data_IF_535974193886
#
_entry.id   IF_535974193886
#
_cell.length_a   1.000
_cell.length_b   1.000
_cell.length_c   1.000
_cell.angle_alpha   90.00
_cell.angle_beta   90.00
_cell.angle_gamma   90.00
#
_symmetry.space_group_name_H-M   'P 1'
#
loop_
_entity.id
_entity.type
_entity.pdbx_description
1 polymer ?
#
# COMPACT_ATOMS: atom_id res chain seq x y z
N UNK A 1 -14.13 -4.50 -20.59
CA UNK A 1 -13.62 -2.81 -20.23
C UNK A 1 -14.69 -2.25 -18.80
N UNK A 2 -15.55 -3.15 -18.74
CA UNK A 2 -16.02 -3.04 -16.86
C UNK A 2 -15.05 -2.99 -15.96
N UNK A 3 -14.32 -4.07 -16.23
CA UNK A 3 -13.22 -4.63 -14.87
C UNK A 3 -12.19 -3.78 -14.71
N UNK A 4 -11.67 -2.42 -15.15
CA UNK A 4 -11.25 -1.01 -15.17
C UNK A 4 -12.24 0.02 -14.48
N UNK A 5 -13.36 -0.06 -14.43
CA UNK A 5 -14.18 1.02 -14.05
C UNK A 5 -13.87 1.32 -12.19
N UNK A 6 -14.41 2.31 -11.98
CA UNK A 6 -14.57 2.38 -10.81
C UNK A 6 -15.31 1.44 -9.48
N UNK A 7 -15.04 0.91 -8.56
CA UNK A 7 -16.30 0.86 -7.83
C UNK A 7 -16.38 0.92 -6.18
N UNK A 8 -17.95 1.00 -5.98
CA UNK A 8 -18.19 1.37 -4.73
C UNK A 8 -17.58 0.95 -3.43
N UNK A 9 -17.19 1.74 -2.84
CA UNK A 9 -17.01 1.17 -1.19
C UNK A 9 -18.24 0.17 -0.63
N UNK A 10 -17.85 -0.78 -1.08
CA UNK A 10 -19.64 -1.78 -0.20
C UNK A 10 -19.07 -1.39 1.00
N UNK A 11 -19.77 -0.26 1.89
CA UNK A 11 -20.33 -0.50 3.51
C UNK A 11 -20.92 -1.48 3.69
N UNK A 12 -20.13 -2.21 4.42
CA UNK A 12 -20.67 -3.67 5.27
C UNK A 12 -21.73 -3.07 6.17
N UNK A 13 -22.91 -3.00 6.13
CA UNK A 13 -24.27 -2.82 6.83
C UNK A 13 -24.42 -4.40 7.32
N UNK A 14 -23.91 -4.07 8.80
CA UNK A 14 -23.56 -4.90 9.65
C UNK A 14 -25.17 -4.98 10.55
N UNK A 15 -25.90 -5.09 10.27
CA UNK A 15 -27.27 -4.61 10.95
C UNK A 15 -27.06 -5.18 12.21
N UNK A 16 -26.48 -4.71 12.66
CA UNK A 16 -26.23 -5.04 14.31
C UNK A 16 -27.82 -4.45 15.06
N UNK A 17 -28.84 -4.76 15.98
CA UNK A 17 -29.86 -3.78 16.86
C UNK A 17 -28.97 -2.63 17.63
N UNK A 18 -29.80 -1.52 17.67
CA UNK A 18 -29.46 -0.90 18.25
C UNK A 18 -28.80 -0.61 19.44
N UNK A 19 -27.48 -0.03 19.40
CA UNK A 19 -27.27 0.62 20.70
C UNK A 19 -26.10 1.82 20.26
N UNK A 20 -26.05 2.72 20.69
CA UNK A 20 -25.41 4.13 20.06
C UNK A 20 -24.47 4.23 20.16
N UNK A 21 -23.31 3.68 19.37
CA UNK A 21 -21.83 4.22 19.13
C UNK A 21 -21.37 4.19 18.20
N UNK A 22 -21.04 5.36 17.93
CA UNK A 22 -20.44 5.84 16.25
C UNK A 22 -19.29 4.92 16.35
N UNK A 23 -19.44 4.01 15.93
CA UNK A 23 -17.68 3.11 15.90
C UNK A 23 -16.72 3.92 14.09
N UNK A 24 -16.94 5.36 14.27
CA UNK A 24 -15.61 5.47 13.06
C UNK A 24 -14.72 4.19 12.98
N UNK A 25 -14.16 3.72 12.04
CA UNK A 25 -13.06 2.91 11.89
C UNK A 25 -11.91 3.35 12.36
N UNK A 26 -11.17 2.78 13.15
CA UNK A 26 -10.14 3.67 14.22
C UNK A 26 -9.17 4.06 13.34
N UNK A 27 -9.00 5.79 13.13
CA UNK A 27 -7.63 5.84 13.00
C UNK A 27 -6.21 5.60 14.00
N UNK A 28 -6.64 5.06 15.52
CA UNK A 28 -6.02 5.15 16.29
C UNK A 28 -4.93 3.48 16.17
N UNK A 29 -4.68 2.96 15.33
CA UNK A 29 -3.72 1.99 15.25
C UNK A 29 -2.63 2.76 15.09
N UNK A 30 -1.58 1.64 16.28
CA UNK A 30 -0.10 2.88 16.62
C UNK A 30 0.62 2.27 14.92
N UNK A 31 1.85 3.00 14.55
CA UNK A 31 2.65 2.62 13.27
C UNK A 31 3.09 1.28 13.64
N UNK A 32 3.19 0.91 14.56
CA UNK A 32 3.80 -1.05 14.73
C UNK A 32 2.78 -1.44 14.35
N UNK A 33 1.55 -1.63 15.29
CA UNK A 33 0.48 -2.61 14.64
C UNK A 33 0.20 -2.70 13.12
N UNK A 34 0.74 -1.56 12.48
CA UNK A 34 0.18 -1.41 10.71
C UNK A 34 1.62 -2.11 10.24
N UNK A 35 2.75 -2.18 10.69
CA UNK A 35 4.20 -2.99 10.13
C UNK A 35 3.76 -4.46 10.68
N UNK A 36 3.17 -4.61 11.49
CA UNK A 36 2.84 -5.98 12.12
C UNK A 36 3.08 -7.05 11.27
N UNK A 37 2.07 -6.84 10.02
CA UNK A 37 1.82 -8.17 9.00
C UNK A 37 2.76 -7.92 7.82
N UNK A 38 3.70 -6.68 7.77
CA UNK A 38 4.87 -7.02 6.79
C UNK A 38 5.98 -7.29 7.57
N UNK A 39 6.41 -7.60 8.93
CA UNK A 39 7.15 -8.27 9.45
C UNK A 39 6.80 -9.73 9.37
N UNK A 40 5.46 -10.80 8.75
CA UNK A 40 5.40 -11.78 8.93
C UNK A 40 5.79 -12.45 7.46
N UNK A 41 6.68 -14.08 7.46
CA UNK A 41 7.39 -14.54 6.35
C UNK A 41 6.13 -14.84 4.87
N UNK A 42 5.19 -14.42 5.56
CA UNK A 42 3.85 -14.85 4.25
C UNK A 42 3.70 -13.51 3.46
N UNK A 43 4.46 -12.30 4.47
CA UNK A 43 3.95 -10.95 3.50
C UNK A 43 4.70 -11.02 1.75
N UNK A 44 5.75 -11.57 1.54
CA UNK A 44 6.67 -11.97 0.55
C UNK A 44 5.97 -13.10 -0.62
N UNK A 45 5.56 -14.06 -0.05
CA UNK A 45 4.88 -14.96 -0.83
C UNK A 45 3.19 -14.45 -1.19
N UNK A 46 3.15 -13.93 -0.12
CA UNK A 46 1.61 -12.95 -0.79
C UNK A 46 1.46 -11.93 -1.76
N UNK A 47 3.05 -11.49 -1.80
CA UNK A 47 3.13 -10.19 -2.68
C UNK A 47 3.46 -10.95 -4.22
N UNK A 48 3.97 -12.05 -3.80
CA UNK A 48 4.42 -12.58 -5.05
C UNK A 48 3.12 -13.48 -5.66
N UNK A 49 2.29 -13.74 -4.85
CA UNK A 49 0.99 -14.53 -5.58
C UNK A 49 0.33 -13.26 -5.81
N UNK A 50 0.14 -11.99 -5.88
CA UNK A 50 0.08 -11.05 -6.50
C UNK A 50 0.86 -10.48 -7.69
N UNK A 51 1.62 -11.23 -8.06
CA UNK A 51 2.53 -10.83 -9.17
C UNK A 51 3.82 -9.52 -8.54
N UNK A 52 3.72 -9.70 -7.57
CA UNK A 52 4.63 -8.27 -6.56
C UNK A 52 6.11 -8.97 -6.28
N UNK A 53 7.20 -9.04 -6.88
CA UNK A 53 8.77 -9.02 -6.29
C UNK A 53 9.30 -8.20 -5.85
N UNK A 54 10.29 -8.70 -4.42
CA UNK A 54 11.00 -7.44 -3.65
C UNK A 54 12.22 -8.11 -4.35
N UNK A 55 12.44 -8.37 -5.42
CA UNK A 55 13.76 -8.10 -6.58
C UNK A 55 13.72 -7.74 -8.12
N UNK A 56 14.88 -7.77 -8.35
CA UNK A 56 15.05 -7.44 -10.10
C UNK A 56 14.33 -8.39 -11.08
N UNK A 57 13.98 -8.41 -11.80
CA UNK A 57 13.53 -9.10 -13.38
C UNK A 57 14.99 -10.00 -13.79
N UNK A 58 15.04 -11.41 -14.61
CA UNK A 58 16.39 -11.30 -14.74
C UNK A 58 16.82 -10.37 -15.90
N UNK A 59 16.03 -9.66 -17.01
CA UNK A 59 16.43 -8.69 -17.97
C UNK A 59 16.71 -7.31 -17.37
N UNK A 60 15.92 -7.10 -15.96
CA UNK A 60 16.23 -5.98 -15.00
C UNK A 60 15.58 -5.07 -15.84
N UNK A 61 16.18 -3.21 -15.90
CA UNK A 61 14.96 -2.26 -16.30
C UNK A 61 15.89 -1.76 -17.59
N UNK A 62 14.99 -1.40 -18.35
CA UNK A 62 15.67 -0.66 -19.90
C UNK A 62 17.01 -0.17 -19.67
N UNK A 63 17.62 0.33 -20.96
CA UNK A 63 18.56 1.32 -20.87
C UNK A 63 18.40 2.74 -20.69
N UNK A 64 17.08 2.95 -21.39
CA UNK A 64 16.76 4.43 -21.08
C UNK A 64 16.30 4.54 -19.41
N UNK A 65 15.44 3.62 -18.92
CA UNK A 65 15.21 3.93 -17.33
C UNK A 65 16.44 3.69 -16.69
N UNK A 66 17.42 3.04 -16.48
CA UNK A 66 18.68 2.74 -16.43
C UNK A 66 19.57 4.11 -16.45
N UNK A 67 19.95 4.74 -17.31
CA UNK A 67 20.28 5.82 -17.62
C UNK A 67 19.99 7.11 -17.19
N UNK A 68 18.49 6.98 -17.17
CA UNK A 68 17.64 7.96 -16.45
C UNK A 68 17.73 7.86 -14.95
N UNK A 69 17.78 6.79 -14.34
CA UNK A 69 18.20 6.64 -12.65
C UNK A 69 19.14 7.04 -12.55
N UNK A 70 20.41 6.97 -13.13
CA UNK A 70 22.03 7.32 -13.05
C UNK A 70 21.61 8.92 -13.14
N UNK A 71 21.21 9.14 -14.16
CA UNK A 71 21.40 10.93 -14.58
C UNK A 71 20.59 11.74 -12.53
N UNK A 72 19.44 11.16 -12.87
CA UNK A 72 18.90 11.54 -11.43
C UNK A 72 19.83 11.39 -9.78
N UNK A 73 20.56 10.43 -10.06
CA UNK A 73 21.09 10.30 -8.92
C UNK A 73 22.89 11.43 -8.91
N UNK A 74 22.95 11.00 -10.06
CA UNK A 74 24.01 11.79 -10.08
C UNK A 74 23.85 13.76 -10.11
N UNK A 75 22.87 13.87 -10.27
CA UNK A 75 22.30 15.39 -10.65
C UNK A 75 22.40 16.28 -9.09
N UNK A 76 23.41 17.33 -9.22
CA UNK A 76 23.51 17.84 -8.07
C UNK A 76 22.50 19.47 -7.71
N UNK A 77 21.23 19.15 -7.91
CA UNK A 77 20.64 20.46 -7.03
C UNK A 77 21.29 21.51 -6.25
N UNK A 78 20.94 22.45 -5.79
CA UNK A 78 21.41 23.52 -4.31
C UNK A 78 20.77 22.60 -3.10
N UNK A 79 21.52 22.38 -2.05
CA UNK A 79 20.78 21.87 -0.75
C UNK A 79 20.64 22.92 -0.14
N UNK A 80 19.63 22.76 1.03
CA UNK A 80 19.31 23.73 2.17
C UNK A 80 20.64 24.33 2.92
N UNK A 81 20.70 25.31 3.67
CA UNK A 81 21.45 25.86 4.31
C UNK A 81 20.59 26.31 6.11
N UNK A 82 21.76 26.23 7.02
CA UNK A 82 20.94 26.33 8.52
C UNK A 82 20.52 24.92 8.53
N UNK A 83 20.71 23.54 8.17
CA UNK A 83 19.59 22.76 8.39
C UNK A 83 20.36 21.86 9.70
N UNK A 84 19.94 20.32 10.19
CA UNK A 84 20.62 19.43 10.51
C UNK A 84 21.54 18.68 10.57
N UNK A 85 21.72 19.06 8.51
CA UNK A 85 22.86 18.51 7.96
C UNK A 85 23.76 19.03 7.10
N UNK A 86 23.81 20.05 7.68
CA UNK A 86 24.90 21.31 7.45
C UNK A 86 26.50 20.68 8.28
N UNK A 87 27.40 20.71 7.87
CA UNK A 87 28.78 19.97 8.03
C UNK A 87 29.22 20.09 9.82
N UNK A 88 28.96 21.54 10.29
CA UNK A 88 29.40 21.69 11.70
C UNK A 88 28.34 20.96 12.64
N UNK A 89 26.73 20.64 12.27
CA UNK A 89 26.26 20.25 13.36
C UNK A 89 26.20 18.66 12.73
N UNK A 90 25.79 18.08 11.48
CA UNK A 90 25.73 16.51 11.28
C UNK A 90 26.09 15.51 12.19
N UNK A 91 27.41 15.41 12.33
CA UNK A 91 27.70 14.41 13.61
C UNK A 91 26.69 14.42 14.97
N UNK A 92 26.56 16.20 15.39
CA UNK A 92 25.60 15.96 16.48
C UNK A 92 24.11 15.79 16.61
N UNK A 93 23.80 15.75 15.39
CA UNK A 93 22.44 15.62 14.89
C UNK A 93 22.43 13.80 14.55
N UNK A 94 23.62 12.94 14.03
CA UNK A 94 23.61 11.62 13.80
C UNK A 94 23.19 11.13 15.69
N UNK A 95 24.44 11.53 16.39
CA UNK A 95 23.84 10.98 18.05
C UNK A 95 22.56 11.65 18.17
N UNK A 96 22.28 12.24 18.15
CA UNK A 96 21.01 12.84 18.84
C UNK A 96 19.75 11.58 18.07
N UNK A 97 19.74 11.53 16.95
CA UNK A 97 18.63 10.96 16.32
C UNK A 97 18.51 9.38 16.73
N UNK A 98 20.00 8.34 16.33
CA UNK A 98 20.17 7.40 17.04
C UNK A 98 19.43 6.77 18.35
N UNK A 99 19.03 7.92 18.93
CA UNK A 99 18.21 7.30 20.37
C UNK A 99 16.92 7.98 19.99
N UNK A 100 16.40 7.96 19.06
CA UNK A 100 14.46 8.31 18.81
C UNK A 100 14.02 7.39 18.67
N UNK A 101 12.81 7.33 18.49
CA UNK A 101 12.14 6.16 18.00
C UNK A 101 11.48 6.66 15.97
N UNK A 102 10.43 6.20 15.54
CA UNK A 102 10.69 6.36 14.19
C UNK A 102 10.41 7.70 13.91
N UNK A 103 9.28 8.01 15.12
CA UNK A 103 8.38 9.67 14.69
C UNK A 103 9.24 10.32 15.04
N UNK A 104 10.68 10.62 16.18
CA UNK A 104 11.48 11.27 16.22
C UNK A 104 12.97 10.96 15.02
N UNK A 105 12.66 10.30 14.39
CA UNK A 105 13.68 9.91 13.32
C UNK A 105 12.97 11.00 12.04
N UNK A 106 11.76 10.95 11.67
CA UNK A 106 10.78 11.15 11.10
C UNK A 106 10.94 12.56 11.32
N UNK A 107 10.53 13.56 12.31
CA UNK A 107 10.18 15.08 12.71
C UNK A 107 11.84 15.23 12.49
N UNK A 108 13.06 14.62 12.68
CA UNK A 108 14.16 15.71 12.90
C UNK A 108 14.94 15.68 11.66
N UNK A 109 15.02 14.38 10.61
CA UNK A 109 15.77 14.33 9.41
C UNK A 109 14.76 13.53 8.42
N UNK A 110 13.25 13.55 8.20
CA UNK A 110 12.98 12.92 7.08
C UNK A 110 12.70 14.04 6.02
N UNK A 111 12.23 15.14 6.20
CA UNK A 111 12.46 16.15 4.88
C UNK A 111 14.13 16.30 4.17
N UNK A 112 14.81 16.22 5.04
CA UNK A 112 16.44 16.34 4.54
C UNK A 112 16.91 14.96 3.73
N UNK A 113 16.33 13.91 3.89
CA UNK A 113 16.45 13.00 2.88
C UNK A 113 15.42 12.54 1.89
N UNK A 114 13.85 12.56 2.10
CA UNK A 114 13.11 13.20 1.58
C UNK A 114 12.49 14.13 1.15
N UNK A 115 12.89 15.15 0.85
CA UNK A 115 11.95 16.00 0.87
C UNK A 115 10.27 16.69 0.48
N UNK A 116 9.66 17.34 0.73
CA UNK A 116 8.32 17.36 0.58
C UNK A 116 8.50 17.99 -0.82
N UNK A 117 7.19 17.77 -1.64
CA UNK A 117 7.09 18.32 -2.62
C UNK A 117 6.80 19.61 -3.10
N UNK A 118 5.83 19.98 -1.60
CA UNK A 118 5.40 21.46 -2.01
C UNK A 118 7.33 22.25 -1.83
N UNK A 119 7.42 22.45 -0.42
CA UNK A 119 8.83 23.02 -0.24
C UNK A 119 9.55 22.84 -1.21
N UNK A 120 9.34 22.23 -2.28
CA UNK A 120 10.65 21.95 -3.34
C UNK A 120 10.22 22.62 -4.47
N UNK A 121 8.63 22.67 -4.75
CA UNK A 121 8.51 23.44 -6.08
C UNK A 121 8.82 24.70 -5.80
N UNK A 122 8.29 25.35 -4.16
CA UNK A 122 8.78 26.82 -4.28
C UNK A 122 10.79 26.91 -4.32
N UNK A 123 11.49 26.18 -3.74
CA UNK A 123 12.61 26.22 -2.90
C UNK A 123 13.75 26.56 -4.24
N UNK A 124 13.11 24.86 -5.53
CA UNK A 124 14.27 24.63 -6.85
C UNK A 124 13.37 25.53 -7.89
N UNK A 125 12.00 26.39 -7.99
CA UNK A 125 11.18 26.82 -9.20
C UNK A 125 11.11 25.61 -9.98
N UNK A 126 10.35 24.64 -9.46
CA UNK A 126 9.89 23.52 -10.31
C UNK A 126 9.12 23.85 -11.51
N UNK A 127 9.23 24.10 -12.23
CA UNK A 127 8.18 24.54 -13.59
C UNK A 127 6.70 23.62 -13.23
N UNK A 128 6.29 22.85 -12.75
CA UNK A 128 5.57 21.95 -12.68
C UNK A 128 4.44 21.99 -12.23
N UNK A 129 3.29 21.25 -12.63
CA UNK A 129 1.66 21.27 -11.79
C UNK A 129 1.65 20.58 -10.73
N UNK A 130 0.72 21.22 -9.74
CA UNK A 130 0.70 20.70 -8.39
C UNK A 130 0.77 19.29 -7.75
N UNK A 131 1.62 18.59 -7.34
CA UNK A 131 2.02 17.72 -6.78
C UNK A 131 0.96 17.61 -5.20
N UNK A 132 0.54 16.47 -5.26
CA UNK A 132 -0.26 16.66 -3.75
C UNK A 132 0.07 15.83 -2.98
N UNK A 133 0.47 15.46 -1.55
CA UNK A 133 1.05 14.77 -0.43
C UNK A 133 0.83 14.23 0.41
N UNK A 134 0.53 13.18 1.12
CA UNK A 134 0.51 12.84 1.89
C UNK A 134 1.20 11.87 3.21
N UNK A 135 0.34 12.05 4.49
CA UNK A 135 1.47 11.61 5.66
C UNK A 135 0.62 10.83 6.62
N UNK A 136 1.45 9.29 6.46
CA UNK A 136 0.53 8.61 6.77
C UNK A 136 -0.95 8.40 6.99
N UNK A 137 -1.45 8.29 5.51
CA UNK A 137 -2.69 8.51 5.27
C UNK A 137 -2.78 6.84 4.57
N UNK A 138 -3.87 6.32 4.73
CA UNK A 138 -4.39 5.57 4.01
C UNK A 138 -4.75 5.34 2.66
N UNK A 139 -4.03 4.75 1.70
CA UNK A 139 -4.83 4.85 0.59
C UNK A 139 -6.31 3.88 0.21
N UNK A 140 -7.13 4.69 0.77
CA UNK A 140 -8.59 3.86 1.22
C UNK A 140 -9.01 4.28 -0.45
N UNK A 141 -8.75 4.98 -1.47
CA UNK A 141 -9.40 5.35 -2.49
C UNK A 141 -8.87 4.14 -3.74
N UNK A 142 -8.02 3.30 -3.33
CA UNK A 142 -7.12 2.25 -3.99
C UNK A 142 -7.73 1.06 -3.90
N UNK A 143 -7.83 0.66 -4.87
CA UNK A 143 -8.83 -1.29 -5.65
C UNK A 143 -7.67 -1.85 -4.67
N UNK A 144 -7.64 -2.41 -3.81
CA UNK A 144 -6.77 -3.74 -3.51
C UNK A 144 -6.04 -4.44 -4.53
N UNK A 145 -4.93 -5.35 -4.00
CA UNK A 145 -4.35 -6.33 -4.49
C UNK A 145 -4.98 -7.70 -4.34
N UNK A 146 -5.84 -7.82 -3.06
CA UNK A 146 -6.55 -8.85 -3.33
C UNK A 146 -7.70 -9.01 -3.49
N UNK A 147 -8.60 -7.72 -4.26
CA UNK A 147 -10.24 -7.81 -4.66
C UNK A 147 -10.00 -8.38 -6.20
N UNK A 148 -9.10 -9.02 -6.55
CA UNK A 148 -9.15 -9.98 -7.64
C UNK A 148 -10.21 -11.88 -7.11
N UNK A 149 -11.10 -11.86 -8.00
CA UNK A 149 -11.75 -13.13 -7.75
C UNK A 149 -12.20 -13.14 -6.31
N UNK A 150 -13.87 -12.68 -6.09
CA UNK A 150 -14.11 -13.09 -4.48
C UNK A 150 -15.58 -14.00 -5.52
N UNK A 151 -14.67 -15.52 -5.51
CA UNK A 151 -15.37 -16.67 -6.11
C UNK A 151 -16.14 -17.35 -4.51
N UNK A 152 -17.11 -17.50 -4.59
CA UNK A 152 -17.80 -17.43 -3.42
C UNK A 152 -17.10 -19.42 -2.56
N UNK A 153 -15.84 -19.12 -2.53
CA UNK A 153 -15.46 -20.78 -1.64
C UNK A 153 -15.95 -20.79 -0.33
N UNK A 154 -16.97 -21.46 0.29
CA UNK A 154 -17.46 -21.53 1.25
C UNK A 154 -16.39 -22.68 1.99
N UNK A 155 -16.17 -21.75 3.01
CA UNK A 155 -15.22 -22.45 4.35
C UNK A 155 -13.90 -22.78 4.26
N UNK A 156 -12.92 -22.14 4.13
CA UNK A 156 -11.28 -21.98 4.66
C UNK A 156 -10.78 -20.99 5.20
N UNK A 157 -9.62 -21.67 6.13
CA UNK A 157 -9.09 -20.99 7.10
C UNK A 157 -8.75 -19.36 6.65
N UNK A 158 -8.33 -18.48 7.66
CA UNK A 158 -7.48 -17.01 7.57
C UNK A 158 -6.88 -16.70 6.58
N UNK A 159 -6.79 -16.79 5.45
CA UNK A 159 -6.57 -16.10 4.39
C UNK A 159 -5.39 -14.70 4.65
N UNK A 160 -4.07 -15.23 4.70
CA UNK A 160 -3.12 -14.14 5.15
C UNK A 160 -3.41 -13.02 4.08
N UNK A 161 -3.71 -11.23 4.40
CA UNK A 161 -3.98 -10.81 4.15
C UNK A 161 -2.58 -9.12 4.76
N UNK A 162 -2.30 -8.86 3.92
CA UNK A 162 -1.71 -7.69 3.97
C UNK A 162 -2.81 -6.22 4.69
N UNK A 163 -2.66 -5.28 5.41
CA UNK A 163 -3.76 -3.93 5.76
C UNK A 163 -3.47 -3.05 4.47
N UNK A 164 -4.41 -2.34 4.40
CA UNK A 164 -4.33 -1.20 3.09
C UNK A 164 -2.73 -0.55 3.56
N UNK A 165 -2.23 -0.38 2.22
CA UNK A 165 -1.05 0.47 2.17
C UNK A 165 -1.43 1.99 3.37
N UNK A 166 -0.47 2.47 4.15
CA UNK A 166 -0.31 3.73 4.92
C UNK A 166 0.81 4.70 4.49
N UNK A 167 1.91 4.77 3.61
CA UNK A 167 3.19 5.11 3.56
C UNK A 167 3.29 6.38 4.32
N UNK A 168 4.47 6.69 5.44
CA UNK A 168 4.86 7.36 6.04
C UNK A 168 5.16 8.79 5.27
N UNK A 169 5.14 9.05 3.77
CA UNK A 169 5.03 9.78 3.45
C UNK A 169 4.64 9.27 1.88
N UNK A 170 3.78 9.56 0.82
CA UNK A 170 3.72 9.67 -0.65
C UNK A 170 3.12 11.49 -1.61
N UNK A 171 3.47 10.66 -2.74
CA UNK A 171 3.33 12.04 -3.72
C UNK A 171 2.99 11.68 -4.89
N UNK A 172 1.33 12.21 -5.31
CA UNK A 172 0.84 12.26 -6.63
C UNK A 172 0.47 13.29 -7.12
N UNK A 173 -0.05 13.36 -8.27
CA UNK A 173 -0.55 14.29 -8.87
C UNK A 173 -1.77 15.00 -7.78
N UNK A 174 -1.78 16.01 -8.02
CA UNK A 174 -3.07 16.87 -7.64
C UNK A 174 -4.60 16.57 -8.70
N UNK A 175 -5.89 16.55 -8.21
CA UNK A 175 -6.81 16.30 -9.82
C UNK A 175 -6.78 17.65 -10.23
N UNK A 176 -6.50 18.55 -9.63
CA UNK A 176 -6.28 20.06 -10.45
C UNK A 176 -4.84 20.47 -11.25
N UNK A 177 -4.17 19.65 -11.63
CA UNK A 177 -3.02 19.15 -12.14
C UNK A 177 -3.59 18.29 -13.65
N UNK A 178 -4.77 17.79 -13.70
CA UNK A 178 -5.56 17.54 -14.54
C UNK A 178 -6.28 18.47 -15.58
N UNK A 179 -6.73 18.80 -16.72
CA UNK A 179 -7.56 19.60 -17.24
C UNK A 179 -8.68 19.18 -17.36
N UNK A 180 -10.19 19.90 -17.42
CA UNK A 180 -11.06 19.50 -17.10
C UNK A 180 -11.62 18.26 -18.29
N UNK A 181 -10.98 18.04 -19.23
CA UNK A 181 -10.97 16.82 -20.32
C UNK A 181 -10.80 15.86 -20.05
N UNK A 182 -8.73 15.90 -19.65
CA UNK A 182 -8.69 14.89 -18.59
C UNK A 182 -9.64 14.33 -17.62
N UNK A 183 -10.26 15.16 -17.00
CA UNK A 183 -11.38 14.57 -15.91
C UNK A 183 -12.05 14.12 -16.32
N UNK A 184 -12.97 14.58 -17.48
CA UNK A 184 -14.54 13.76 -17.99
C UNK A 184 -13.73 12.29 -18.63
N UNK A 185 -12.39 12.29 -19.17
CA UNK A 185 -11.79 11.46 -19.91
C UNK A 185 -11.90 10.30 -18.71
N UNK A 186 -11.32 10.43 -17.63
CA UNK A 186 -10.70 9.65 -16.30
C UNK A 186 -12.36 9.20 -15.61
N UNK A 187 -13.42 9.90 -15.22
CA UNK A 187 -14.61 9.81 -14.48
C UNK A 187 -15.04 8.57 -14.56
N UNK A 188 -15.31 7.63 -15.19
CA UNK A 188 -15.71 6.39 -15.35
C UNK A 188 -14.73 5.38 -14.66
N UNK A 189 -13.75 5.71 -14.72
CA UNK A 189 -12.36 5.12 -13.84
C UNK A 189 -12.45 5.93 -12.33
N UNK A 190 -12.19 6.22 -12.20
CA UNK A 190 -12.05 7.27 -11.01
C UNK A 190 -13.91 6.84 -9.81
N UNK A 191 -14.71 7.22 -10.95
CA UNK A 191 -16.23 7.09 -10.03
C UNK A 191 -16.42 8.40 -9.50
N UNK A 192 -17.20 8.09 -7.89
CA UNK A 192 -17.97 9.13 -7.29
C UNK A 192 -17.32 9.33 -5.97
N UNK A 193 -17.55 10.38 -5.38
CA UNK A 193 -16.28 10.61 -3.84
C UNK A 193 -16.76 9.73 -2.99
N UNK A 194 -15.71 8.45 -2.68
CA UNK A 194 -16.06 7.44 -1.94
C UNK A 194 -16.17 5.74 -3.10
N UNK A 195 -15.96 6.29 -4.04
CA UNK A 195 -15.29 5.09 -4.61
C UNK A 195 -13.72 4.81 -4.70
N UNK A 196 -13.17 2.71 -5.42
CA UNK A 196 -12.10 2.92 -5.02
C UNK A 196 -11.77 2.64 -6.63
N UNK A 197 -10.50 3.32 -7.14
CA UNK A 197 -10.03 3.21 -8.44
C UNK A 197 -8.78 2.59 -8.65
N UNK A 198 -8.16 2.24 -9.80
CA UNK A 198 -6.42 1.87 -10.06
C UNK A 198 -5.79 3.01 -10.09
N UNK A 199 -6.02 4.59 -9.80
CA UNK A 199 -5.93 5.12 -10.55
C UNK A 199 -5.52 6.42 -9.61
N UNK A 200 -6.02 5.96 -7.91
CA UNK A 200 -6.19 6.79 -6.87
C UNK A 200 -5.55 5.80 -5.92
N UNK A 201 -4.53 6.58 -4.84
CA UNK A 201 -3.92 6.32 -3.85
C UNK A 201 -5.14 7.27 -2.69
N UNK A 202 -5.16 8.02 -2.37
CA UNK A 202 -5.87 8.69 -1.40
C UNK A 202 -7.35 9.29 -2.41
N UNK A 203 -8.44 10.03 -1.98
CA UNK A 203 -9.46 10.48 -2.83
C UNK A 203 -9.30 11.65 -3.30
N UNK A 204 -8.19 12.41 -3.17
CA UNK A 204 -7.13 13.37 -4.06
C UNK A 204 -5.99 13.09 -4.52
N UNK A 205 -5.04 12.15 -4.50
CA UNK A 205 -3.55 11.55 -5.07
C UNK A 205 -4.32 10.40 -6.25
N UNK A 206 -3.90 11.34 -7.46
CA UNK A 206 -4.40 10.47 -8.73
C UNK A 206 -2.76 10.33 -9.07
N UNK A 207 -2.14 9.38 -9.48
CA UNK A 207 -1.39 8.07 -10.01
C UNK A 207 0.01 8.32 -9.13
N UNK A 208 -0.11 8.01 -7.84
CA UNK A 208 0.89 7.85 -6.94
C UNK A 208 2.51 7.76 -7.39
N UNK A 209 3.12 8.35 -7.44
CA UNK A 209 4.68 7.70 -8.21
C UNK A 209 6.23 8.24 -6.85
N UNK A 210 6.04 8.44 -5.69
CA UNK A 210 6.73 8.57 -5.01
C UNK A 210 6.25 7.39 -3.35
N UNK A 211 6.74 6.78 -2.78
CA UNK A 211 6.69 6.56 -1.52
C UNK A 211 7.69 6.30 -0.57
N UNK A 212 7.40 6.68 0.55
CA UNK A 212 8.56 6.79 1.38
C UNK A 212 8.09 6.27 3.19
N UNK A 213 9.08 5.50 3.29
CA UNK A 213 9.13 4.23 4.45
C UNK A 213 10.12 4.53 5.55
N UNK A 214 9.89 5.44 6.92
CA UNK A 214 10.76 5.60 7.80
C UNK A 214 10.58 4.57 8.72
N UNK A 215 12.13 4.10 9.64
CA UNK A 215 11.82 3.04 10.44
C UNK A 215 12.54 3.60 11.54
N UNK A 216 13.01 2.93 12.79
CA UNK A 216 13.91 2.36 13.72
C UNK A 216 14.76 1.05 13.85
N UNK A 217 16.14 1.39 13.01
CA UNK A 217 17.31 0.30 13.41
C UNK A 217 17.00 -0.66 12.08
N UNK A 218 18.28 -1.43 11.79
CA UNK A 218 18.15 -2.00 10.88
C UNK A 218 17.56 -3.05 9.97
N UNK A 219 16.87 -3.76 10.95
CA UNK A 219 16.02 -4.95 10.56
C UNK A 219 14.35 -4.49 10.28
N UNK A 220 14.23 -3.51 10.56
CA UNK A 220 12.55 -2.85 9.94
C UNK A 220 12.93 -2.35 8.88
N UNK A 221 13.63 -2.09 8.20
CA UNK A 221 14.01 -1.68 6.77
C UNK A 221 13.32 -2.52 5.84
N UNK A 222 13.63 -4.11 6.10
CA UNK A 222 13.15 -4.68 5.11
C UNK A 222 11.82 -5.00 5.26
N UNK A 223 11.13 -4.54 5.88
CA UNK A 223 9.90 -4.36 6.74
C UNK A 223 8.93 -3.04 5.80
N UNK A 224 9.68 -1.62 5.53
CA UNK A 224 9.81 -0.45 4.72
C UNK A 224 9.62 -1.03 3.56
N UNK A 225 10.72 -2.30 3.20
CA UNK A 225 10.84 -2.53 1.71
C UNK A 225 9.47 -2.99 1.18
N UNK A 226 9.31 -3.73 2.15
CA UNK A 226 7.90 -4.63 2.17
C UNK A 226 6.26 -3.73 2.04
N UNK A 227 6.62 -2.75 2.61
CA UNK A 227 5.28 -1.74 2.47
C UNK A 227 5.81 -0.40 1.40
N UNK A 228 6.84 -0.48 0.84
CA UNK A 228 6.76 0.56 -0.21
C UNK A 228 6.67 -0.41 -1.72
N UNK A 229 6.70 -1.53 -1.94
CA UNK A 229 6.56 -2.71 -2.48
C UNK A 229 5.06 -2.65 -2.74
N UNK A 230 4.07 -2.98 -1.64
CA UNK A 230 2.71 -3.24 -1.69
C UNK A 230 2.13 -1.84 -2.06
N UNK A 231 2.54 -0.92 -1.79
CA UNK A 231 2.38 0.69 -2.06
C UNK A 231 2.47 1.12 -3.74
N UNK A 232 3.92 0.76 -4.33
CA UNK A 232 4.27 1.41 -5.45
C UNK A 232 3.37 -0.17 -6.56
N UNK A 233 3.54 -1.19 -6.30
CA UNK A 233 2.37 -2.46 -6.83
C UNK A 233 1.02 -1.52 -7.67
N UNK A 234 0.53 -0.89 -6.26
CA UNK A 234 -0.81 -0.44 -6.75
C UNK A 234 -0.67 0.90 -7.39
N UNK A 235 -0.12 1.83 -7.36
CA UNK A 235 0.53 2.76 -8.14
C UNK A 235 0.63 1.92 -9.61
N UNK A 236 1.99 1.41 -9.51
CA UNK A 236 2.44 0.30 -11.09
C UNK A 236 1.75 0.15 -11.89
N UNK A 237 0.65 -0.44 -11.28
CA UNK A 237 -0.46 -1.03 -11.61
C UNK A 237 -2.04 0.05 -12.31
N UNK A 238 -2.22 0.75 -11.58
CA UNK A 238 -2.68 1.56 -11.83
C UNK A 238 -2.64 2.81 -13.92
N UNK A 239 -0.88 2.77 -13.48
CA UNK A 239 -0.80 3.12 -14.99
C UNK A 239 -0.37 2.14 -15.99
N UNK A 240 -0.12 0.68 -15.74
CA UNK A 240 -0.13 -0.55 -16.80
C UNK A 240 -2.09 -0.51 -16.95
N UNK A 241 -2.88 -0.64 -15.82
CA UNK A 241 -4.52 -0.38 -16.63
C UNK A 241 -4.56 1.00 -17.15
N UNK A 242 -4.42 1.91 -17.06
CA UNK A 242 -4.47 2.88 -18.24
C UNK A 242 -3.79 2.86 -19.67
N UNK A 243 -2.58 2.20 -19.66
CA UNK A 243 -1.83 2.06 -20.98
C UNK A 243 -2.43 0.78 -21.49
N UNK A 244 -2.95 -0.07 -20.81
CA UNK A 244 -3.80 -1.36 -21.68
C UNK A 244 -5.03 -0.69 -22.48
N UNK A 245 -5.70 0.27 -21.67
CA UNK A 245 -7.25 1.24 -22.29
C UNK A 245 -7.15 1.25 -23.20
N UNK A 246 -5.74 2.17 -23.87
CA UNK A 246 -5.07 2.87 -25.30
C UNK A 246 -4.37 1.63 -25.87
N UNK A 247 -4.15 0.44 -25.47
CA UNK A 247 -3.37 -0.52 -26.37
C UNK A 247 -1.40 0.26 -26.64
N UNK A 248 -1.40 0.74 -25.26
CA UNK A 248 -0.01 1.36 -25.32
C UNK A 248 1.05 0.56 -24.19
N UNK A 249 0.70 -0.24 -24.01
CA UNK A 249 1.17 -1.06 -22.57
C UNK A 249 2.43 -1.60 -22.53
N UNK A 250 2.83 -1.67 -23.55
CA UNK A 250 4.38 -1.41 -24.31
C UNK A 250 5.44 -0.73 -23.98
N UNK A 251 5.10 0.06 -23.86
CA UNK A 251 6.01 1.56 -23.86
C UNK A 251 6.22 1.76 -22.08
N UNK A 252 5.32 0.73 -21.57
CA UNK A 252 5.98 0.35 -19.45
C UNK A 252 6.53 -0.87 -19.32
N UNK A 253 6.72 -1.95 -20.00
CA UNK A 253 7.89 -2.89 -20.19
C UNK A 253 9.30 -2.58 -19.82
N UNK A 254 9.71 -3.19 -18.96
CA UNK A 254 10.85 -3.03 -18.09
C UNK A 254 11.39 -1.02 -17.67
N UNK A 255 10.13 -0.43 -18.07
CA UNK A 255 10.72 1.53 -17.61
C UNK A 255 9.86 1.95 -16.33
N UNK A 256 10.82 2.64 -15.56
CA UNK A 256 10.99 2.53 -13.71
C UNK A 256 9.45 3.45 -14.19
N UNK A 257 8.39 3.19 -13.65
CA UNK A 257 6.74 4.26 -13.36
C UNK A 257 6.72 4.69 -11.69
N UNK A 258 7.61 4.47 -10.84
CA UNK A 258 7.40 5.09 -9.75
C UNK A 258 8.88 4.99 -8.51
N UNK A 259 8.65 5.25 -7.59
CA UNK A 259 10.19 5.79 -6.39
C UNK A 259 9.51 4.81 -5.51
N UNK A 260 10.30 4.76 -4.81
CA UNK A 260 10.09 4.50 -3.46
C UNK A 260 11.30 4.59 -2.40
N UNK A 261 11.76 5.42 -1.59
CA UNK A 261 12.72 5.55 -0.39
C UNK A 261 12.21 4.43 1.00
N UNK A 262 13.70 3.96 1.49
CA UNK A 262 13.55 3.56 2.68
C UNK A 262 14.46 3.93 3.84
N UNK A 263 13.94 4.57 4.78
CA UNK A 263 15.01 4.92 5.43
C UNK A 263 15.27 5.01 7.09
N UNK A 264 16.32 4.91 7.54
CA UNK A 264 16.49 5.03 9.11
C UNK A 264 16.89 6.24 10.01
N UNK A 265 17.56 5.84 10.77
CA UNK A 265 18.82 6.49 11.39
C UNK A 265 20.40 6.94 10.80
N UNK A 266 20.38 5.93 10.06
CA UNK A 266 22.11 5.89 9.63
C UNK A 266 21.79 5.52 8.11
N UNK A 267 20.70 4.87 7.23
CA UNK A 267 20.86 4.41 5.90
C UNK A 267 19.59 4.64 5.40
N UNK A 268 19.52 4.37 3.88
CA UNK A 268 18.63 5.28 2.88
C UNK A 268 18.93 3.65 1.87
N UNK A 269 17.78 3.43 1.53
CA UNK A 269 17.53 2.37 0.07
C UNK A 269 16.97 3.24 -1.00
N UNK A 270 16.91 3.65 -2.10
CA UNK A 270 16.19 4.17 -2.77
C UNK A 270 16.17 2.76 -3.55
N UNK A 271 14.77 2.51 -4.57
CA UNK A 271 14.42 1.88 -5.27
C UNK A 271 13.36 2.79 -6.63
N UNK A 272 13.53 1.76 -8.00
CA UNK A 272 12.39 2.24 -8.80
C UNK A 272 11.79 1.24 -9.03
N UNK A 273 10.60 1.61 -9.11
CA UNK A 273 9.26 -0.01 -9.40
C UNK A 273 8.73 0.23 -11.20
N UNK A 274 9.22 -1.29 -11.54
CA UNK A 274 8.38 -1.24 -12.86
C UNK A 274 7.81 -2.58 -13.02
N UNK A 275 7.06 -2.57 -13.97
CA UNK A 275 6.12 -3.62 -14.86
C UNK A 275 6.89 -4.57 -15.81
N UNK A 276 6.82 -5.74 -15.61
CA UNK A 276 7.31 -6.84 -17.06
C UNK A 276 6.02 -7.20 -17.51
N UNK A 277 5.82 -6.72 -19.00
CA UNK A 277 4.44 -6.91 -19.76
C UNK A 277 4.58 -8.75 -20.33
N UNK A 278 4.05 -9.31 -20.48
CA UNK A 278 4.50 -10.14 -21.53
C UNK A 278 2.50 -10.99 -22.01
N UNK A 279 2.38 -10.40 -22.84
CA UNK A 279 0.80 -10.35 -23.54
C UNK A 279 -0.34 -9.74 -22.48
N UNK A 280 -0.85 -10.40 -22.18
CA UNK A 280 -2.25 -10.01 -20.93
C UNK A 280 -1.31 -10.46 -19.48
N UNK A 281 -0.21 -10.82 -19.04
CA UNK A 281 0.36 -10.90 -18.38
C UNK A 281 0.74 -9.82 -17.83
N UNK A 282 0.95 -9.38 -16.34
CA UNK A 282 2.13 -8.14 -15.65
C UNK A 282 2.54 -8.87 -14.29
N UNK A 283 3.65 -8.14 -14.47
CA UNK A 283 4.52 -8.67 -13.15
C UNK A 283 4.97 -7.41 -12.67
N UNK A 284 5.43 -7.46 -11.42
CA UNK A 284 5.83 -6.16 -10.47
C UNK A 284 7.38 -6.38 -10.14
N UNK A 285 8.05 -5.39 -10.23
CA UNK A 285 9.71 -5.57 -9.66
C UNK A 285 10.42 -3.85 -9.13
N UNK A 286 11.03 -4.43 -8.86
CA UNK A 286 11.86 -3.13 -8.21
C UNK A 286 13.26 -3.35 -8.49
N UNK A 287 14.31 -2.57 -9.08
CA UNK A 287 15.31 -1.99 -9.34
C UNK A 287 15.52 -1.49 -8.05
N UNK A 288 17.01 -1.60 -7.82
CA UNK A 288 17.67 -0.93 -6.40
C UNK A 288 18.93 -0.13 -7.39
N UNK A 289 18.20 1.34 -6.80
CA UNK A 289 19.23 2.51 -7.57
C UNK A 289 19.86 2.94 -6.64
N UNK A 290 20.12 2.69 -5.29
CA UNK A 290 21.15 3.09 -4.00
C UNK A 290 20.33 2.47 -3.03
N UNK A 291 21.70 2.17 -2.38
CA UNK A 291 21.53 1.73 -0.93
C UNK A 291 22.92 2.13 -0.23
N UNK A 292 22.53 2.79 1.10
CA UNK A 292 23.90 3.54 1.50
C UNK A 292 23.95 3.79 3.01
N UNK A 293 25.00 4.08 3.79
CA UNK A 293 24.73 4.86 4.78
C UNK A 293 25.24 6.07 4.79
N UNK A 294 24.59 7.27 5.11
CA UNK A 294 24.50 8.51 4.90
C UNK A 294 25.26 9.25 6.28
N UNK A 295 25.77 8.52 7.38
CA UNK A 295 26.26 8.96 8.15
C UNK A 295 27.88 8.42 8.09
N UNK A 296 28.38 7.99 7.55
CA UNK A 296 29.28 7.57 6.88
C UNK A 296 30.29 7.93 6.37
N UNK A 297 31.29 7.93 6.07
CA UNK A 297 32.69 8.68 5.72
C UNK A 297 32.27 10.51 5.32
N UNK A 298 31.88 10.63 6.95
CA UNK A 298 31.62 12.11 7.42
C UNK A 298 30.33 12.54 6.44
N UNK A 299 29.55 11.80 6.48
CA UNK A 299 28.56 12.27 6.04
C UNK A 299 28.65 12.88 4.22
N UNK A 300 29.90 12.21 3.64
CA UNK A 300 29.43 12.16 2.29
C UNK A 300 28.57 12.17 1.14
N UNK A 301 27.72 11.34 1.27
CA UNK A 301 26.34 10.91 1.24
C UNK A 301 25.31 11.45 1.50
N UNK A 302 25.20 12.44 2.82
CA UNK A 302 23.89 13.13 3.54
C UNK A 302 22.84 13.63 2.26
N UNK A 303 23.19 14.29 1.80
CA UNK A 303 22.43 14.41 0.29
C UNK A 303 22.15 13.80 -0.25
N UNK A 304 22.40 13.21 -0.65
CA UNK A 304 22.62 11.97 -1.89
C UNK A 304 20.84 11.95 -2.03
N UNK A 305 20.30 11.17 -0.95
CA UNK A 305 18.72 11.37 -1.11
C UNK A 305 17.59 11.97 -1.34
N UNK A 306 18.30 13.42 -0.74
CA UNK A 306 17.67 14.69 -0.58
C UNK A 306 17.78 15.19 -2.41
N UNK A 307 18.65 15.16 -3.14
CA UNK A 307 19.12 15.33 -4.65
C UNK A 307 18.78 14.55 -5.11
N UNK A 308 18.61 13.29 -5.57
CA UNK A 308 17.41 12.64 -5.95
C UNK A 308 16.17 12.57 -6.09
N UNK A 309 15.27 13.01 -4.89
CA UNK A 309 14.13 13.33 -5.17
C UNK A 309 13.72 14.72 -5.55
N UNK A 310 14.82 15.60 -5.09
CA UNK A 310 14.86 16.80 -6.09
C UNK A 310 14.77 16.90 -7.55
N UNK A 311 15.72 16.03 -7.88
CA UNK A 311 15.78 15.86 -9.35
C UNK A 311 14.45 15.32 -9.86
N UNK A 312 13.99 13.95 -9.24
CA UNK A 312 12.46 13.39 -9.29
C UNK A 312 11.61 14.12 -9.51
N UNK A 313 11.19 15.11 -8.59
CA UNK A 313 10.39 15.78 -9.12
C UNK A 313 10.39 17.44 -9.96
N UNK A 314 11.67 17.73 -10.09
CA UNK A 314 11.99 18.58 -11.36
C UNK A 314 12.23 18.03 -12.62
N UNK A 315 13.16 16.97 -12.68
CA UNK A 315 13.10 16.20 -14.00
C UNK A 315 12.04 15.02 -14.33
N UNK A 316 11.78 14.11 -13.65
CA UNK A 316 11.34 12.61 -14.22
C UNK A 316 9.82 13.37 -13.94
N UNK A 317 8.87 13.53 -12.83
CA UNK A 317 7.75 13.35 -12.94
C UNK A 317 6.83 14.51 -13.98
N UNK A 318 8.08 15.39 -14.08
CA UNK A 318 7.13 16.40 -15.10
C UNK A 318 7.29 15.59 -16.67
N UNK A 319 7.92 14.72 -16.74
CA UNK A 319 8.12 13.68 -18.46
C UNK A 319 6.64 12.76 -18.23
N UNK A 320 6.69 12.17 -16.85
CA UNK A 320 6.15 11.14 -16.48
C UNK A 320 4.58 11.04 -16.75
N UNK A 321 4.08 12.56 -15.95
CA UNK A 321 3.03 12.93 -16.15
C UNK A 321 2.42 13.41 -17.50
N UNK A 322 3.21 14.14 -18.45
CA UNK A 322 3.11 14.04 -19.76
C UNK A 322 2.93 12.69 -20.70
N UNK A 323 3.50 11.83 -20.25
CA UNK A 323 3.22 10.39 -20.39
C UNK A 323 1.63 9.68 -20.24
N UNK A 324 1.37 10.97 -18.64
CA UNK A 324 -0.11 9.88 -18.53
C UNK A 324 -1.14 11.01 -19.24
N UNK A 325 -0.76 12.39 -19.26
CA UNK A 325 -1.73 13.29 -20.14
C UNK A 325 -1.94 12.57 -21.23
N UNK A 326 -0.91 12.03 -22.08
CA UNK A 326 -0.88 11.74 -23.68
C UNK A 326 -2.28 10.51 -23.50
N UNK A 327 -1.76 9.65 -22.61
CA UNK A 327 -2.29 8.58 -22.54
C UNK A 327 -3.74 8.91 -22.39
N UNK A 328 -4.35 9.65 -21.41
CA UNK A 328 -5.58 9.84 -20.94
C UNK A 328 -6.46 10.71 -21.89
N UNK A 329 -5.73 11.35 -22.63
CA UNK A 329 -5.99 12.19 -24.76
C UNK A 329 -6.64 11.07 -25.20
N UNK A 330 -5.86 9.59 -25.57
CA UNK A 330 -6.21 8.73 -26.46
C UNK A 330 -7.91 7.96 -25.44
N UNK A 331 -8.12 7.94 -24.35
CA UNK A 331 -9.03 7.54 -23.82
C UNK A 331 -10.15 7.32 -24.32
N UNK A 332 -11.60 6.69 -24.79
CA UNK A 332 -12.28 6.82 -25.38
C UNK A 332 -13.45 7.64 -24.94
N UNK A 333 -14.27 8.15 -25.39
CA UNK A 333 -15.79 9.04 -24.79
C UNK A 333 -16.38 8.19 -24.22
N UNK A 334 -16.41 8.00 -23.12
CA UNK A 334 -17.69 7.19 -22.73
C UNK A 334 -19.31 8.06 -22.80
N UNK A 335 -19.95 7.23 -23.37
CA UNK A 335 -21.44 7.82 -23.48
C UNK A 335 -22.14 7.24 -22.66
N UNK A 336 -22.92 8.03 -21.67
CA UNK A 336 -23.82 7.47 -20.86
C UNK A 336 -24.86 5.83 -21.08
N UNK A 337 -25.30 6.27 -22.54
CA UNK A 337 -26.25 5.46 -23.23
C UNK A 337 -25.59 3.74 -23.64
N UNK A 338 -24.35 3.47 -23.32
CA UNK A 338 -23.92 2.22 -23.72
C UNK A 338 -23.80 1.56 -22.07
N UNK A 339 -23.77 2.16 -21.26
CA UNK A 339 -23.92 1.67 -19.83
C UNK A 339 -25.67 1.59 -19.86
N UNK A 340 -26.55 1.90 -20.14
CA UNK A 340 -27.80 1.69 -19.99
C UNK A 340 -28.56 0.78 -20.60
N UNK A 341 -27.44 -0.26 -21.31
CA UNK A 341 -27.66 -1.24 -22.28
C UNK A 341 -27.56 -2.04 -21.90
N UNK A 342 -26.16 -2.24 -20.84
CA UNK A 342 -26.10 -3.18 -20.24
C UNK A 342 -26.91 -3.92 -18.72
N UNK A 343 -27.30 -2.50 -18.39
CA UNK A 343 -28.67 -2.87 -17.28
C UNK A 343 -30.01 -3.40 -18.13
N UNK A 344 -30.56 -2.42 -18.83
CA UNK A 344 -31.62 -3.41 -19.83
C UNK A 344 -31.86 -4.39 -20.16
N UNK A 345 -30.67 -5.04 -20.92
CA UNK A 345 -30.31 -6.10 -21.20
C UNK A 345 -30.26 -7.19 -19.97
N UNK A 346 -29.83 -7.27 -18.75
CA UNK A 346 -29.90 -7.83 -18.05
C UNK A 346 -31.50 -7.98 -16.91
N UNK A 347 -32.50 -6.26 -17.33
CA UNK A 347 -33.87 -6.68 -16.84
C UNK A 347 -34.51 -7.60 -17.55
N UNK A 348 -34.20 -7.53 -19.03
CA UNK A 348 -35.03 -8.04 -20.28
C UNK A 348 -34.30 -10.02 -19.63
N UNK A 349 -33.49 -10.08 -19.97
CA UNK A 349 -33.00 -11.56 -19.57
C UNK A 349 -33.73 -11.63 -17.98
N UNK A 350 -33.66 -11.54 -17.07
CA UNK A 350 -34.44 -11.92 -15.69
C UNK A 350 -35.81 -11.61 -15.67
N UNK A 351 -36.60 -10.67 -16.74
CA UNK A 351 -38.02 -10.77 -16.69
C UNK A 351 -38.07 -12.17 -17.93
N UNK A 352 -37.89 -12.07 -18.71
CA UNK A 352 -37.64 -12.87 -19.53
C UNK A 352 -37.99 -14.34 -19.37
N UNK A 353 -37.31 -14.79 -18.10
CA UNK A 353 -36.95 -15.98 -17.72
C UNK A 353 -38.16 -16.46 -16.74
N UNK A 354 -39.23 -15.37 -16.43
CA UNK A 354 -40.20 -15.33 -15.06
C UNK A 354 -41.48 -15.60 -15.81
N UNK A 355 -41.54 -15.69 -17.08
CA UNK A 355 -42.88 -16.36 -17.62
C UNK A 355 -43.18 -17.71 -18.07
N UNK A 356 -42.18 -18.70 -17.88
CA UNK A 356 -42.36 -20.00 -18.91
C UNK A 356 -42.39 -21.58 -17.32
N UNK A 357 -42.66 -21.02 -16.46
CA UNK A 357 -42.48 -21.95 -15.50
C UNK A 357 -43.92 -21.84 -14.34
N UNK A 358 -44.86 -22.24 -15.10
CA UNK A 358 -46.47 -21.99 -14.28
C UNK A 358 -47.39 -23.09 -14.54
N UNK A 359 -46.90 -24.22 -15.34
CA UNK A 359 -48.34 -25.26 -15.35
C UNK A 359 -47.62 -26.44 -14.78
N UNK A 360 -49.13 -27.15 -14.25
CA UNK A 360 -48.88 -28.23 -13.43
C UNK A 360 -49.09 -28.23 -12.09
N UNK A 361 -49.94 -28.77 -11.51
CA UNK A 361 -49.95 -29.54 -10.18
C UNK A 361 -50.15 -30.21 -9.14
N UNK A 362 -50.39 -30.25 -8.04
CA UNK A 362 -51.16 -30.92 -7.18
C UNK A 362 -50.27 -32.02 -6.02
N UNK A 363 -50.07 -32.08 -4.93
CA UNK A 363 -51.21 -31.46 -3.83
C UNK A 363 -50.63 -32.48 -2.64
N UNK A 364 -51.34 -32.03 -1.67
CA UNK A 364 -51.23 -32.89 -0.18
C UNK A 364 -50.54 -32.26 0.93
N UNK A 365 -50.19 -31.69 2.01
CA UNK A 365 -50.57 -32.26 3.46
C UNK A 365 -50.24 -33.03 3.95
N UNK A 366 -49.53 -32.94 5.55
CA UNK A 366 -50.32 -32.05 6.84
C UNK A 366 -50.19 -32.10 7.82
N UNK A 367 -50.61 -31.75 9.25
CA UNK A 367 -49.72 -31.39 10.53
C UNK A 367 -50.12 -32.44 11.46
N UNK A 368 -49.39 -32.43 12.60
CA UNK A 368 -48.84 -32.16 13.76
C UNK A 368 -48.33 -32.17 14.70
N UNK A 369 -47.46 -31.69 16.00
CA UNK A 369 -47.01 -31.06 17.27
C UNK A 369 -47.12 -32.19 18.26
N UNK A 370 -45.79 -32.49 19.09
CA UNK A 370 -45.74 -32.70 20.37
C UNK A 370 -46.13 -34.05 21.19
N UNK A 371 -45.45 -34.56 21.90
CA UNK A 371 -45.10 -34.96 23.35
C UNK A 371 -44.01 -35.17 23.64
N UNK A 372 -43.99 -34.98 24.86
CA UNK A 372 -42.74 -34.88 26.40
C UNK A 372 -42.71 -35.66 27.57
N UNK A 373 -41.94 -36.49 27.97
CA UNK A 373 -41.94 -37.33 29.45
C UNK A 373 -40.42 -37.75 29.98
N UNK A 374 -40.20 -37.54 31.34
CA UNK A 374 -38.80 -37.72 31.76
C UNK A 374 -38.70 -38.41 32.98
N UNK A 375 -37.44 -38.39 33.07
CA UNK A 375 -36.63 -39.28 34.77
C UNK A 375 -37.70 -40.88 35.13
N UNK A 376 -36.33 -41.53 35.63
CA UNK A 376 -35.30 -41.17 36.51
C UNK A 376 -34.02 -41.86 36.83
N UNK A 377 -33.43 -41.12 38.28
CA UNK A 377 -31.95 -41.65 38.45
C UNK A 377 -31.66 -42.78 39.56
N UNK A 378 -30.85 -43.57 40.20
CA UNK A 378 -30.42 -43.29 41.51
C UNK A 378 -28.90 -42.74 41.82
N UNK A 379 -28.68 -41.82 43.04
CA UNK A 379 -27.90 -41.38 43.93
C UNK A 379 -27.12 -42.16 44.29
N UNK A 380 -25.72 -41.63 44.56
CA UNK A 380 -25.01 -41.00 45.85
C UNK A 380 -24.32 -39.79 45.68
N UNK A 381 -24.10 -38.83 46.57
CA UNK A 381 -23.84 -38.36 47.94
C UNK A 381 -22.56 -39.26 48.26
N UNK A 382 -21.66 -38.11 49.29
CA UNK A 382 -21.27 -36.88 49.66
C UNK A 382 -20.57 -36.32 49.32
N UNK A 383 -19.75 -35.23 49.50
CA UNK A 383 -18.64 -33.96 50.42
C UNK A 383 -17.56 -34.78 51.20
N UNK A 384 -16.48 -34.11 51.55
CA UNK A 384 -16.68 -32.58 51.65
C UNK A 384 -15.40 -31.66 51.68
N UNK A 385 -15.53 -30.57 51.94
CA UNK A 385 -13.86 -29.43 51.77
C UNK A 385 -12.70 -30.14 52.27
N UNK A 386 -11.52 -29.27 52.17
CA UNK A 386 -10.29 -29.41 52.53
C UNK A 386 -8.90 -28.57 52.13
N UNK A 387 -8.79 -27.34 52.64
CA UNK A 387 -7.37 -27.04 52.56
C UNK A 387 -6.47 -27.46 52.21
N UNK A 388 -5.31 -27.75 51.80
CA UNK A 388 -3.93 -27.04 52.61
C UNK A 388 -2.63 -26.85 51.29
N UNK A 389 -1.91 -25.76 51.38
CA UNK A 389 -0.84 -24.81 50.97
C UNK A 389 -0.21 -24.73 52.26
N UNK A 390 1.25 -24.73 52.10
CA UNK A 390 2.33 -24.76 51.52
C UNK A 390 3.63 -25.59 52.16
N UNK A 391 4.91 -25.75 51.48
CA UNK A 391 6.33 -26.35 51.86
C UNK A 391 7.05 -26.51 50.93
N UNK A 392 7.92 -24.91 51.95
CA UNK A 392 9.50 -25.02 51.43
C UNK A 392 10.33 -25.75 51.90
N UNK A 393 11.59 -26.34 51.44
CA UNK A 393 12.70 -27.03 51.88
C UNK A 393 13.75 -26.03 51.16
N UNK A 394 15.06 -25.64 51.40
CA UNK A 394 16.39 -25.25 51.07
C UNK A 394 17.82 -26.36 51.47
N UNK A 395 18.30 -26.64 50.41
CA UNK A 395 19.78 -27.30 50.41
C UNK A 395 20.74 -26.46 49.18
N UNK A 396 21.60 -25.58 49.78
CA UNK A 396 22.68 -25.44 49.98
C UNK A 396 24.02 -26.51 49.22
N UNK A 397 24.26 -26.11 47.83
CA UNK A 397 25.87 -25.41 48.57
C UNK A 397 26.50 -26.46 47.89
N UNK A 398 27.83 -26.11 46.32
CA UNK A 398 28.94 -26.25 46.23
C UNK A 398 29.37 -25.80 45.04
N UNK A 399 30.68 -25.53 45.38
CA UNK A 399 31.76 -24.63 44.57
C UNK A 399 33.00 -25.05 44.33
N UNK A 400 33.27 -25.53 42.95
CA UNK A 400 35.02 -25.86 43.15
C UNK A 400 35.64 -24.52 42.53
N UNK A 401 36.34 -23.94 43.23
CA UNK A 401 37.93 -23.32 43.06
C UNK A 401 38.04 -23.46 41.68
N UNK A 402 38.85 -22.36 40.98
CA UNK A 402 39.75 -22.05 39.93
C UNK A 402 41.33 -22.37 40.79
N UNK A 403 41.49 -22.70 40.38
CA UNK A 403 43.52 -22.67 40.88
C UNK A 403 44.50 -22.14 39.39
N UNK A 404 44.89 -20.73 39.94
CA UNK A 404 45.98 -20.50 39.43
C UNK A 404 46.81 -19.48 40.11
N UNK A 405 48.09 -20.01 40.01
CA UNK A 405 49.57 -19.33 40.69
C UNK A 405 49.14 -17.74 41.21
#
# INVERSE_FOLDING_TARGET
MESFLARPKTLSLRRTKSSASLSVASESSSRGAKSSPYCDKNCELFLETKRSFLYEHEDGISYESRTLCRQLLENTPKVPRGTRFDDDVFESTCRRVQRKNETGVSILITELIVPFAEDTIYSHNVKFPRFIESFNEGWDSSIPLDDVQRLPQSGQLQRFRLPRPQPDHAVGFARQSFTEGHLKKLAPFVGEIGDTSFFLGTAYMYFPFLTSEVKCGKAALDTADRQNAHSMTLSVRGIVKLFRLVKREKELHQEVQGFSVSHDHCSVRIYGHYPVIDGEETTYYRHTIHKFDFTALDGKEKWTCYRFIVSVYGDWAPSHFKKLCAAIDELPEFKPEELQQSEQSLSEATTGLSQEIGAVGLGSSFTSQLEEECEPLPTSRNDDLGNLRPNKKKSKQGVPRKRRK
#
